data_IF_508108761598
#
_entry.id   IF_508108761598
#
_cell.length_a   1.000
_cell.length_b   1.000
_cell.length_c   1.000
_cell.angle_alpha   90.00
_cell.angle_beta   90.00
_cell.angle_gamma   90.00
#
_symmetry.space_group_name_H-M   'P 1'
#
loop_
_entity.id
_entity.type
_entity.pdbx_description
1 polymer ?
#
# COMPACT_ATOMS: atom_id res chain seq x y z
N UNK A 1 3.78 53.52 -17.94
CA UNK A 1 4.68 52.36 -17.49
C UNK A 1 4.22 50.88 -18.17
N UNK A 2 5.26 50.65 -18.76
CA UNK A 2 5.43 49.62 -19.30
C UNK A 2 5.32 48.15 -18.74
N UNK A 3 3.70 47.26 -19.40
CA UNK A 3 3.15 46.20 -19.16
C UNK A 3 4.06 45.29 -19.23
N UNK A 4 4.66 44.31 -18.28
CA UNK A 4 5.29 42.85 -18.83
C UNK A 4 4.16 42.16 -19.01
N UNK A 5 4.45 41.50 -20.62
CA UNK A 5 3.75 40.72 -20.93
C UNK A 5 4.29 39.27 -20.54
N UNK A 6 3.11 38.41 -19.65
CA UNK A 6 3.63 37.56 -18.93
C UNK A 6 3.18 36.02 -20.15
N UNK A 7 3.79 35.19 -20.34
CA UNK A 7 3.37 34.04 -21.05
C UNK A 7 2.73 32.72 -19.59
N UNK A 8 1.44 32.53 -20.27
CA UNK A 8 0.82 31.60 -19.08
C UNK A 8 0.59 30.39 -19.92
N UNK A 9 1.86 29.41 -19.62
CA UNK A 9 1.51 28.20 -20.30
C UNK A 9 2.18 28.30 -22.03
N UNK A 10 2.03 27.04 -22.97
CA UNK A 10 2.64 27.52 -24.43
C UNK A 10 2.20 28.65 -25.20
N UNK A 11 0.67 28.82 -24.91
CA UNK A 11 -0.73 29.29 -26.22
C UNK A 11 -1.05 30.79 -26.00
N UNK A 12 -0.55 31.55 -24.58
CA UNK A 12 -0.84 32.71 -24.42
C UNK A 12 -0.19 33.77 -23.80
N UNK A 13 -0.08 34.93 -24.49
CA UNK A 13 0.35 35.88 -23.65
C UNK A 13 -0.12 36.86 -22.89
N UNK A 14 -0.43 37.15 -21.71
CA UNK A 14 -1.07 37.55 -20.94
C UNK A 14 -0.98 39.37 -20.42
N UNK A 15 -1.41 39.94 -20.75
CA UNK A 15 -1.54 41.00 -19.99
C UNK A 15 -2.04 41.29 -18.56
N UNK A 16 -0.97 42.17 -17.71
CA UNK A 16 -1.59 41.97 -16.48
C UNK A 16 -1.57 43.53 -16.03
N UNK A 17 -3.30 44.29 -15.51
CA UNK A 17 -3.46 45.17 -15.87
C UNK A 17 -3.43 46.21 -14.32
N UNK A 18 -3.03 45.31 -12.99
CA UNK A 18 -3.15 45.06 -11.93
C UNK A 18 -1.88 46.15 -11.25
N UNK A 19 -2.66 46.84 -10.62
CA UNK A 19 -1.42 48.12 -9.52
C UNK A 19 -0.67 47.11 -8.48
N UNK A 20 -1.46 45.73 -7.76
CA UNK A 20 -0.86 45.52 -7.46
C UNK A 20 0.12 44.03 -7.90
N UNK A 21 1.72 44.17 -7.15
CA UNK A 21 1.95 42.52 -7.44
C UNK A 21 1.57 41.68 -6.99
N UNK A 22 1.25 40.82 -8.18
CA UNK A 22 0.74 39.35 -7.82
C UNK A 22 1.74 38.70 -6.46
N UNK A 23 1.33 38.34 -5.32
CA UNK A 23 1.69 37.42 -4.63
C UNK A 23 2.04 36.09 -5.37
N UNK A 24 1.69 35.55 -6.17
CA UNK A 24 1.34 34.30 -6.12
C UNK A 24 1.11 34.28 -8.09
N UNK A 25 2.06 33.19 -8.22
CA UNK A 25 2.17 33.04 -9.76
C UNK A 25 0.77 31.82 -9.86
N UNK A 26 -0.05 32.64 -11.25
CA UNK A 26 -1.03 31.37 -11.56
C UNK A 26 -0.43 30.48 -12.25
N UNK A 27 -0.63 29.29 -11.62
CA UNK A 27 -0.45 28.28 -12.33
C UNK A 27 -1.57 27.41 -12.95
N UNK A 28 -0.79 27.09 -14.25
CA UNK A 28 -1.87 26.10 -15.07
C UNK A 28 -2.70 25.14 -14.17
N UNK A 29 -4.27 25.36 -14.75
CA UNK A 29 -5.19 25.07 -13.57
C UNK A 29 -5.29 23.63 -14.37
N UNK A 30 -4.62 23.12 -16.12
CA UNK A 30 -4.67 21.68 -16.41
C UNK A 30 -3.73 21.29 -16.17
N UNK A 31 -2.84 21.50 -15.99
CA UNK A 31 -1.08 21.27 -14.98
C UNK A 31 -1.51 19.66 -14.24
N UNK A 32 -2.19 19.38 -13.49
CA UNK A 32 -2.24 17.89 -12.81
C UNK A 32 -2.90 16.60 -13.86
N UNK A 33 -3.31 17.09 -14.97
CA UNK A 33 -3.75 16.20 -16.10
C UNK A 33 -2.69 16.30 -16.91
N UNK A 34 -2.41 17.39 -17.57
CA UNK A 34 -1.20 17.43 -18.39
C UNK A 34 0.24 16.47 -18.11
N UNK A 35 0.35 17.00 -16.72
CA UNK A 35 1.68 15.97 -16.35
C UNK A 35 1.37 14.66 -15.87
N UNK A 36 0.22 14.02 -15.40
CA UNK A 36 -0.53 12.93 -15.41
C UNK A 36 -0.33 11.85 -16.77
N UNK A 37 -0.68 12.79 -17.38
CA UNK A 37 -0.43 12.08 -18.56
C UNK A 37 0.63 11.71 -19.36
N UNK A 38 1.77 13.24 -19.23
CA UNK A 38 2.76 13.09 -19.72
C UNK A 38 3.82 11.63 -18.89
N UNK A 39 3.64 11.84 -17.41
CA UNK A 39 4.28 10.70 -16.83
C UNK A 39 3.60 8.86 -17.25
N UNK A 40 2.75 9.00 -17.49
CA UNK A 40 1.54 7.71 -18.01
C UNK A 40 2.75 7.20 -19.07
N UNK A 41 2.75 8.31 -20.17
CA UNK A 41 3.21 8.30 -21.48
C UNK A 41 4.92 7.64 -21.16
N UNK A 42 5.73 8.51 -20.40
CA UNK A 42 7.44 8.41 -20.23
C UNK A 42 7.22 7.28 -19.47
N UNK A 43 6.77 7.06 -18.39
CA UNK A 43 7.27 6.14 -17.31
C UNK A 43 5.94 5.34 -16.80
N UNK A 44 4.86 5.25 -16.85
CA UNK A 44 3.83 4.10 -16.53
C UNK A 44 3.50 2.83 -17.72
N UNK A 45 3.89 3.08 -18.94
CA UNK A 45 3.87 2.72 -20.22
C UNK A 45 4.92 1.45 -19.97
N UNK A 46 6.09 2.17 -19.25
CA UNK A 46 7.13 1.15 -18.60
C UNK A 46 7.64 0.06 -17.92
N UNK A 47 6.96 0.90 -16.67
CA UNK A 47 6.92 0.09 -15.69
C UNK A 47 5.71 -0.90 -15.81
N UNK A 48 4.60 -0.52 -16.25
CA UNK A 48 3.60 -1.74 -16.49
C UNK A 48 4.59 -3.23 -17.42
N UNK A 49 5.63 -2.83 -18.07
CA UNK A 49 6.09 -3.55 -19.08
C UNK A 49 7.42 -3.96 -18.54
N UNK A 50 8.01 -3.70 -17.51
CA UNK A 50 8.62 -3.93 -16.23
C UNK A 50 8.45 -5.18 -15.58
N UNK A 51 7.02 -4.61 -14.98
CA UNK A 51 6.10 -5.71 -14.23
C UNK A 51 5.86 -6.88 -14.98
N UNK A 52 5.44 -6.86 -15.98
CA UNK A 52 4.69 -7.87 -16.10
C UNK A 52 5.75 -8.68 -17.34
N UNK A 53 6.99 -8.72 -17.76
CA UNK A 53 7.32 -9.36 -18.59
C UNK A 53 8.93 -9.52 -17.23
N UNK A 54 9.67 -10.68 -17.91
CA UNK A 54 9.54 -11.51 -19.22
C UNK A 54 8.08 -12.50 -18.65
N UNK A 55 7.89 -12.83 -19.77
CA UNK A 55 6.36 -14.18 -19.95
C UNK A 55 7.50 -15.15 -20.14
N UNK A 56 7.70 -16.45 -19.31
CA UNK A 56 8.10 -17.35 -19.84
C UNK A 56 6.79 -18.56 -20.08
N UNK A 57 6.93 -19.44 -21.29
CA UNK A 57 6.32 -20.67 -21.51
C UNK A 57 6.31 -21.60 -20.16
N UNK A 58 5.39 -22.11 -20.01
CA UNK A 58 5.40 -23.50 -19.15
C UNK A 58 6.64 -24.59 -18.71
N UNK A 59 6.74 -24.72 -20.03
CA UNK A 59 8.09 -25.41 -19.72
C UNK A 59 9.40 -24.60 -19.50
N UNK A 60 9.63 -23.68 -19.32
CA UNK A 60 10.52 -22.36 -19.49
C UNK A 60 11.15 -22.55 -20.70
N UNK A 61 11.33 -23.04 -21.93
CA UNK A 61 11.55 -23.03 -23.13
C UNK A 61 12.01 -21.65 -24.23
N UNK A 62 10.53 -20.89 -23.82
CA UNK A 62 10.57 -19.69 -24.56
C UNK A 62 10.08 -18.51 -23.34
N UNK A 63 10.93 -17.67 -23.65
CA UNK A 63 10.93 -15.83 -22.74
C UNK A 63 10.67 -14.84 -24.04
N UNK A 64 9.34 -14.44 -23.61
CA UNK A 64 9.07 -13.35 -24.23
C UNK A 64 9.42 -11.82 -23.31
N UNK A 65 10.14 -11.21 -23.96
CA UNK A 65 10.41 -9.54 -23.34
C UNK A 65 10.04 -8.31 -24.00
N UNK A 66 9.69 -7.56 -23.80
CA UNK A 66 9.47 -5.87 -24.10
C UNK A 66 10.47 -5.27 -24.06
N UNK A 67 11.14 -4.36 -25.15
CA UNK A 67 11.82 -3.34 -25.19
C UNK A 67 11.77 -1.93 -25.44
N UNK A 68 11.97 -1.44 -26.03
CA UNK A 68 11.63 -0.13 -26.26
C UNK A 68 9.88 0.01 -27.01
N UNK A 69 9.00 0.95 -26.39
CA UNK A 69 7.85 1.65 -26.95
C UNK A 69 8.12 2.49 -28.14
N UNK A 70 7.19 2.94 -29.08
CA UNK A 70 7.05 4.47 -29.62
C UNK A 70 5.72 4.11 -30.36
N UNK A 71 5.42 5.85 -30.23
CA UNK A 71 4.10 5.99 -30.28
C UNK A 71 4.12 6.44 -32.04
N UNK A 72 3.60 5.83 -32.89
CA UNK A 72 3.15 6.54 -33.97
C UNK A 72 2.44 7.47 -34.50
N UNK A 73 2.19 8.47 -35.59
CA UNK A 73 1.37 9.32 -35.93
C UNK A 73 0.47 9.14 -35.95
N UNK A 74 -0.76 9.95 -35.53
CA UNK A 74 -1.96 9.98 -35.49
C UNK A 74 -2.62 10.03 -37.26
N UNK A 75 -3.50 9.21 -37.26
CA UNK A 75 -3.83 9.02 -38.48
C UNK A 75 -5.31 10.18 -39.46
N UNK A 76 -5.62 10.96 -38.31
CA UNK A 76 -6.66 12.07 -38.38
C UNK A 76 -6.21 13.10 -37.38
N UNK A 77 -6.28 14.15 -37.90
CA UNK A 77 -6.70 15.71 -36.79
C UNK A 77 -7.56 15.61 -35.79
N UNK A 78 -7.77 16.14 -35.24
CA UNK A 78 -8.48 16.20 -33.90
C UNK A 78 -9.97 16.77 -34.66
N UNK A 79 -9.80 17.59 -35.58
CA UNK A 79 -11.26 17.95 -35.93
C UNK A 79 -11.83 17.49 -36.81
N UNK A 80 -10.96 16.45 -37.59
CA UNK A 80 -11.09 15.19 -38.30
C UNK A 80 -12.09 14.10 -37.40
N UNK A 81 -11.68 13.80 -36.07
CA UNK A 81 -11.70 13.17 -35.55
C UNK A 81 -13.01 13.58 -34.32
N UNK A 82 -13.08 14.66 -34.42
CA UNK A 82 -14.54 15.14 -34.23
C UNK A 82 -16.17 15.51 -35.03
N UNK A 83 -15.45 15.37 -36.54
CA UNK A 83 -16.44 15.52 -37.70
C UNK A 83 -16.53 13.85 -38.24
N UNK A 84 -15.85 13.07 -37.96
CA UNK A 84 -15.95 11.83 -38.19
C UNK A 84 -16.31 10.44 -37.09
N UNK A 85 -16.68 11.22 -36.37
CA UNK A 85 -17.11 10.59 -34.72
C UNK A 85 -16.19 9.21 -34.55
N UNK A 86 -14.85 9.63 -34.37
CA UNK A 86 -13.73 8.82 -34.22
C UNK A 86 -12.91 9.17 -32.89
N UNK A 87 -12.27 8.19 -32.58
CA UNK A 87 -11.03 8.20 -31.30
C UNK A 87 -9.59 9.28 -31.69
N UNK A 88 -9.41 10.17 -31.02
CA UNK A 88 -7.96 10.49 -31.58
C UNK A 88 -7.03 9.80 -30.82
N UNK A 89 -5.89 9.08 -31.65
CA UNK A 89 -5.09 8.08 -31.33
C UNK A 89 -4.22 7.73 -32.16
N UNK A 90 -2.69 7.20 -31.53
CA UNK A 90 -1.97 6.86 -32.37
C UNK A 90 -1.57 5.67 -32.12
N UNK A 91 -0.87 4.97 -32.94
CA UNK A 91 -0.68 3.62 -32.53
C UNK A 91 0.51 3.35 -31.52
N UNK A 92 0.52 2.39 -30.68
CA UNK A 92 1.34 1.86 -29.84
C UNK A 92 2.49 0.81 -30.38
N UNK A 93 3.30 0.90 -30.48
CA UNK A 93 4.36 -0.43 -30.92
C UNK A 93 5.58 -0.73 -30.16
N UNK A 94 5.71 -1.82 -30.19
CA UNK A 94 7.02 -1.90 -28.97
C UNK A 94 7.64 -3.16 -29.89
N UNK A 95 8.85 -3.23 -29.30
CA UNK A 95 9.67 -4.38 -30.03
C UNK A 95 9.91 -5.28 -28.72
N UNK A 96 9.76 -6.26 -29.88
CA UNK A 96 9.74 -7.46 -28.77
C UNK A 96 10.77 -8.57 -29.05
N UNK A 97 11.16 -9.14 -27.99
CA UNK A 97 12.08 -10.12 -28.33
C UNK A 97 12.15 -11.48 -27.84
N UNK A 98 11.79 -12.78 -28.49
CA UNK A 98 11.87 -14.11 -28.07
C UNK A 98 12.45 -14.68 -28.55
N UNK A 99 12.96 -15.17 -26.88
CA UNK A 99 14.48 -16.59 -26.68
C UNK A 99 14.36 -17.73 -26.65
N UNK A 100 14.65 -18.79 -27.44
CA UNK A 100 14.57 -19.92 -27.47
C UNK A 100 15.63 -20.14 -26.28
N UNK A 101 15.28 -20.83 -25.54
CA UNK A 101 16.16 -20.78 -24.48
C UNK A 101 16.91 -22.58 -24.67
N UNK A 102 16.36 -23.12 -25.21
CA UNK A 102 17.07 -24.57 -25.97
C UNK A 102 17.78 -24.54 -26.88
N UNK A 103 17.51 -23.50 -28.06
CA UNK A 103 18.27 -23.59 -29.46
C UNK A 103 19.23 -21.85 -28.89
N UNK A 104 19.33 -20.96 -28.31
CA UNK A 104 19.61 -20.09 -27.91
C UNK A 104 19.36 -18.91 -29.22
N UNK A 105 18.80 -19.23 -29.83
CA UNK A 105 17.71 -18.26 -30.94
C UNK A 105 16.98 -17.16 -30.23
N UNK A 106 17.48 -16.17 -31.12
CA UNK A 106 16.07 -14.49 -30.20
C UNK A 106 16.02 -14.38 -32.05
N UNK A 107 14.75 -13.92 -31.79
CA UNK A 107 13.71 -13.31 -32.54
C UNK A 107 13.32 -11.64 -32.23
N UNK A 108 14.04 -10.94 -33.03
CA UNK A 108 13.62 -9.62 -32.46
C UNK A 108 12.25 -9.12 -33.77
N UNK A 109 11.33 -8.59 -32.86
CA UNK A 109 10.16 -7.84 -33.97
C UNK A 109 9.47 -6.77 -33.34
N UNK A 110 9.48 -5.48 -34.20
CA UNK A 110 8.16 -4.98 -33.64
C UNK A 110 6.84 -4.78 -34.18
N UNK A 111 5.78 -4.62 -32.91
CA UNK A 111 4.44 -5.26 -32.43
C UNK A 111 3.79 -4.29 -32.58
N UNK A 112 2.72 -3.92 -33.07
CA UNK A 112 1.40 -3.14 -32.86
C UNK A 112 0.72 -4.04 -32.07
N UNK A 113 0.24 -2.84 -30.43
CA UNK A 113 -0.21 -3.24 -29.21
C UNK A 113 -1.41 -2.56 -29.14
N UNK A 114 -1.57 -1.59 -30.01
CA UNK A 114 -3.27 -1.02 -30.20
C UNK A 114 -3.08 0.84 -30.55
N UNK A 115 -4.47 1.31 -31.07
CA UNK A 115 -4.47 2.66 -30.94
C UNK A 115 -4.69 2.59 -29.31
N UNK A 116 -3.86 4.04 -29.17
CA UNK A 116 -3.72 4.60 -27.99
C UNK A 116 -4.14 5.77 -28.02
N UNK A 117 -5.51 6.23 -26.69
CA UNK A 117 -6.12 7.78 -26.76
C UNK A 117 -4.67 8.74 -26.65
N UNK A 118 -4.81 9.79 -27.42
CA UNK A 118 -3.77 10.85 -27.09
C UNK A 118 -5.10 12.14 -26.30
N UNK A 119 -3.99 12.79 -25.57
CA UNK A 119 -4.36 13.84 -25.10
C UNK A 119 -3.94 15.17 -25.77
N UNK A 120 -5.15 16.09 -26.05
CA UNK A 120 -5.25 17.10 -26.77
C UNK A 120 -4.57 18.11 -26.09
N UNK A 121 -4.25 18.96 -26.74
CA UNK A 121 -3.30 20.48 -25.80
C UNK A 121 -4.32 21.55 -24.66
N UNK A 122 -5.61 21.00 -24.66
CA UNK A 122 -6.78 21.48 -23.72
C UNK A 122 -6.59 20.64 -22.86
N UNK A 123 -6.15 19.45 -22.54
CA UNK A 123 -6.14 18.37 -21.26
C UNK A 123 -7.05 17.20 -21.86
N UNK A 124 -7.84 17.62 -22.85
CA UNK A 124 -8.91 16.54 -23.16
C UNK A 124 -8.57 15.41 -23.93
N UNK A 125 -9.63 14.56 -24.04
CA UNK A 125 -9.92 13.10 -24.57
C UNK A 125 -10.65 13.35 -25.79
N UNK A 126 -10.40 12.93 -27.42
CA UNK A 126 -11.58 12.73 -28.06
C UNK A 126 -11.61 11.31 -28.27
N UNK A 127 -13.20 10.81 -27.83
CA UNK A 127 -12.62 9.65 -27.78
C UNK A 127 -14.65 9.41 -28.74
N UNK A 128 -14.53 8.54 -29.99
CA UNK A 128 -15.67 8.36 -30.62
C UNK A 128 -16.40 10.06 -31.25
N UNK A 129 -15.80 10.74 -31.56
CA UNK A 129 -15.93 12.36 -31.45
C UNK A 129 -16.14 13.28 -30.57
N UNK A 130 -16.88 12.52 -29.13
CA UNK A 130 -16.78 13.25 -28.30
C UNK A 130 -15.52 13.85 -27.30
N UNK A 131 -15.89 14.69 -27.08
CA UNK A 131 -14.95 15.30 -26.26
C UNK A 131 -14.64 15.03 -24.77
N UNK A 132 -13.86 14.60 -24.21
CA UNK A 132 -13.84 13.64 -22.64
C UNK A 132 -12.71 14.21 -21.99
N UNK A 133 -12.95 14.42 -20.31
CA UNK A 133 -12.15 14.73 -19.42
C UNK A 133 -11.92 13.48 -18.43
N UNK A 134 -10.50 13.11 -18.22
CA UNK A 134 -10.96 12.08 -16.88
C UNK A 134 -10.62 13.04 -15.64
N UNK A 135 -11.57 12.85 -14.76
CA UNK A 135 -12.19 13.68 -13.88
C UNK A 135 -11.01 12.77 -12.36
N UNK A 136 -10.23 13.76 -11.69
CA UNK A 136 -9.24 13.35 -10.76
C UNK A 136 -10.21 12.74 -9.66
N UNK A 137 -10.07 11.49 -9.30
CA UNK A 137 -10.54 10.75 -7.84
C UNK A 137 -9.57 10.66 -6.92
N UNK A 138 -10.39 11.33 -5.50
CA UNK A 138 -9.72 11.53 -4.48
C UNK A 138 -9.57 9.81 -3.69
N UNK A 139 -8.98 9.01 -3.48
CA UNK A 139 -8.64 7.45 -2.96
C UNK A 139 -8.69 7.93 -1.68
N UNK A 140 -8.49 6.58 -1.04
CA UNK A 140 -8.00 6.64 0.30
C UNK A 140 -6.31 5.48 -0.41
N UNK A 141 -5.05 6.78 0.39
CA UNK A 141 -3.46 6.46 -0.06
C UNK A 141 -3.37 4.74 0.41
N UNK A 142 -3.20 4.10 0.00
CA UNK A 142 -2.04 2.94 0.13
C UNK A 142 -1.36 2.95 1.78
N UNK A 143 -1.81 2.45 3.07
CA UNK A 143 -1.13 2.52 4.56
C UNK A 143 -1.98 1.82 5.32
N UNK A 144 -1.61 1.79 6.49
CA UNK A 144 -2.83 1.33 7.75
C UNK A 144 -2.88 2.93 8.29
N UNK A 145 -4.41 1.93 8.67
CA UNK A 145 -5.53 2.89 9.29
C UNK A 145 -5.90 2.77 10.42
N UNK A 146 -6.12 3.25 11.70
CA UNK A 146 -6.14 3.19 13.17
C UNK A 146 -7.81 4.04 13.10
N UNK A 147 -8.67 3.35 13.62
CA UNK A 147 -9.91 3.75 14.84
C UNK A 147 -9.88 3.61 16.08
N UNK A 148 -10.50 4.44 16.73
CA UNK A 148 -11.22 4.29 17.95
C UNK A 148 -12.61 4.67 18.20
N UNK A 149 -13.40 3.61 18.78
CA UNK A 149 -15.13 4.26 18.45
C UNK A 149 -15.64 3.41 20.06
N UNK A 150 -16.08 4.25 20.57
CA UNK A 150 -16.83 3.94 21.35
C UNK A 150 -18.15 2.80 21.27
N UNK A 151 -18.38 1.67 21.83
CA UNK A 151 -19.40 0.33 21.62
C UNK A 151 -20.79 1.38 22.46
N UNK A 152 -21.71 0.50 22.43
CA UNK A 152 -23.33 1.57 23.09
C UNK A 152 -23.47 1.01 24.45
N UNK A 153 -22.25 0.09 24.70
CA UNK A 153 -21.85 -0.22 26.46
C UNK A 153 -21.22 0.62 27.30
N UNK A 154 -20.49 1.96 26.10
CA UNK A 154 -19.47 3.32 26.83
C UNK A 154 -18.25 2.62 26.76
N UNK A 155 -17.85 0.98 25.94
CA UNK A 155 -16.40 0.64 26.07
C UNK A 155 -15.73 1.17 25.21
N UNK A 156 -14.31 1.43 24.85
CA UNK A 156 -13.74 1.56 23.68
C UNK A 156 -13.65 0.68 23.14
N UNK A 157 -13.48 0.69 21.47
CA UNK A 157 -13.54 -0.69 20.70
C UNK A 157 -12.30 0.15 19.40
N UNK A 158 -11.17 -0.59 19.68
CA UNK A 158 -10.42 -0.38 18.29
C UNK A 158 -10.30 -1.10 17.09
N UNK A 159 -9.98 -0.65 15.73
CA UNK A 159 -9.68 -0.85 14.57
C UNK A 159 -9.05 -0.81 13.91
N UNK A 160 -8.16 -1.63 13.11
CA UNK A 160 -7.31 -1.27 12.06
C UNK A 160 -7.36 -1.71 11.32
N UNK A 161 -6.59 -0.96 9.90
CA UNK A 161 -7.49 -1.72 8.61
C UNK A 161 -6.09 -1.31 7.80
N UNK A 162 -5.72 -2.09 7.09
CA UNK A 162 -4.36 -2.13 5.64
C UNK A 162 -5.10 -2.06 4.37
N UNK A 163 -4.60 -1.22 4.31
CA UNK A 163 -5.13 -0.76 2.43
C UNK A 163 -4.24 -0.83 1.56
N UNK A 164 -3.63 -2.17 0.79
CA UNK A 164 -3.07 -1.79 0.00
C UNK A 164 -3.16 -0.83 -0.88
N UNK A 165 -2.06 -1.08 -2.18
CA UNK A 165 -2.12 -0.27 -3.42
C UNK A 165 -3.49 -0.92 -4.40
N UNK A 166 -2.54 -2.19 -4.10
CA UNK A 166 -3.42 -3.73 -5.36
C UNK A 166 -3.39 -4.83 -4.33
N UNK A 167 -4.91 -5.04 -4.37
CA UNK A 167 -4.79 -6.97 -3.37
C UNK A 167 -5.90 -6.48 -2.40
N UNK A 168 -5.91 -7.50 -1.86
CA UNK A 168 -6.59 -7.65 -0.69
C UNK A 168 -6.28 -7.08 0.85
N UNK A 169 -7.93 -6.18 1.38
CA UNK A 169 -8.04 -5.54 2.75
C UNK A 169 -7.63 -6.48 3.83
N UNK A 170 -6.99 -5.87 4.80
CA UNK A 170 -6.98 -6.83 5.86
C UNK A 170 -7.50 -5.56 6.92
N UNK A 171 -9.04 -6.07 7.88
CA UNK A 171 -9.67 -5.62 8.59
C UNK A 171 -9.50 -5.41 10.08
N UNK A 172 -8.78 -5.53 10.92
CA UNK A 172 -8.86 -5.75 12.40
C UNK A 172 -10.13 -4.85 13.07
N UNK A 173 -10.34 -6.24 14.16
CA UNK A 173 -11.66 -4.98 15.17
C UNK A 173 -11.59 -5.61 16.59
N UNK A 174 -11.57 -5.16 17.26
CA UNK A 174 -12.14 -5.49 18.86
C UNK A 174 -12.95 -5.63 19.05
N UNK A 175 -13.59 -6.79 19.71
CA UNK A 175 -15.27 -6.75 20.51
C UNK A 175 -15.36 -5.78 21.49
N UNK A 176 -16.40 -6.00 22.02
CA UNK A 176 -16.81 -5.82 23.50
C UNK A 176 -16.38 -6.94 24.62
N UNK A 177 -15.84 -7.84 24.22
CA UNK A 177 -15.36 -8.90 25.27
C UNK A 177 -13.63 -8.60 24.86
N UNK A 178 -12.85 -7.74 24.57
CA UNK A 178 -11.66 -7.07 24.02
C UNK A 178 -10.76 -9.02 23.38
N UNK A 179 -11.69 -9.54 22.19
CA UNK A 179 -11.56 -10.62 21.52
C UNK A 179 -10.93 -9.56 19.90
N UNK A 180 -9.79 -10.22 19.64
CA UNK A 180 -9.41 -9.53 18.05
C UNK A 180 -10.18 -10.50 16.68
N UNK A 181 -10.93 -9.82 16.00
CA UNK A 181 -11.03 -10.27 14.93
C UNK A 181 -10.34 -9.68 13.39
N UNK A 182 -9.95 -10.55 12.67
CA UNK A 182 -9.95 -10.05 11.46
C UNK A 182 -10.93 -10.31 10.32
N UNK A 183 -11.15 -9.46 9.32
CA UNK A 183 -11.77 -9.56 7.85
C UNK A 183 -10.71 -9.67 7.10
N UNK A 184 -10.53 -10.67 5.83
CA UNK A 184 -10.32 -10.27 4.84
C UNK A 184 -11.14 -9.89 3.40
N UNK A 185 -10.66 -9.29 2.79
CA UNK A 185 -11.20 -8.37 1.57
C UNK A 185 -13.08 -8.56 2.00
N UNK A 186 -13.18 -8.02 3.00
CA UNK A 186 -14.62 -7.99 3.70
C UNK A 186 -15.69 -9.33 3.59
N UNK A 187 -14.77 -10.56 3.93
CA UNK A 187 -15.78 -11.45 3.96
C UNK A 187 -15.61 -11.21 5.47
N UNK A 188 -16.44 -12.72 6.12
CA UNK A 188 -16.90 -12.86 7.41
C UNK A 188 -15.72 -13.13 8.28
N UNK A 189 -15.44 -12.77 9.48
CA UNK A 189 -14.59 -12.25 10.69
C UNK A 189 -13.76 -13.52 10.99
N UNK A 190 -12.63 -13.50 10.90
CA UNK A 190 -12.32 -14.87 11.78
C UNK A 190 -11.34 -14.13 13.09
N UNK A 191 -11.23 -14.93 13.63
CA UNK A 191 -10.31 -14.64 14.69
C UNK A 191 -8.95 -14.54 14.23
N UNK A 192 -8.37 -13.01 15.15
CA UNK A 192 -6.96 -13.00 14.74
C UNK A 192 -5.75 -14.01 14.97
N UNK A 193 -5.93 -14.38 15.74
CA UNK A 193 -5.01 -16.03 16.16
C UNK A 193 -5.03 -17.24 14.93
N UNK A 194 -6.12 -17.56 14.35
CA UNK A 194 -6.31 -18.04 13.23
C UNK A 194 -5.55 -17.32 12.12
N UNK A 195 -5.64 -16.50 11.96
CA UNK A 195 -4.88 -15.63 10.58
C UNK A 195 -2.68 -15.79 10.89
N UNK A 196 -3.15 -15.34 12.22
CA UNK A 196 -1.47 -15.86 12.61
C UNK A 196 -0.90 -17.27 12.25
N UNK A 197 -1.97 -18.36 13.14
CA UNK A 197 -1.52 -19.64 12.64
C UNK A 197 -1.04 -19.94 10.92
N UNK A 198 -2.16 -19.61 10.47
CA UNK A 198 -1.99 -19.82 8.86
C UNK A 198 -0.94 -19.23 8.32
N UNK A 199 -0.05 -17.94 8.89
CA UNK A 199 1.07 -17.66 8.46
C UNK A 199 2.09 -18.01 8.94
N UNK A 200 2.13 -18.81 9.89
CA UNK A 200 3.19 -19.77 10.48
C UNK A 200 3.39 -19.99 12.35
N UNK A 201 2.91 -18.87 12.82
CA UNK A 201 2.80 -19.02 14.23
C UNK A 201 2.01 -20.03 15.12
N UNK A 202 2.26 -21.11 14.70
CA UNK A 202 1.43 -22.27 15.30
C UNK A 202 1.02 -22.71 16.36
N UNK A 203 2.07 -22.57 17.66
CA UNK A 203 1.23 -22.56 18.68
C UNK A 203 0.67 -21.48 19.99
N UNK A 204 -0.34 -22.03 20.41
CA UNK A 204 -0.65 -20.89 21.45
C UNK A 204 0.50 -19.91 22.38
N UNK A 205 2.02 -20.84 22.40
CA UNK A 205 2.69 -20.35 23.12
C UNK A 205 3.88 -19.52 22.43
N UNK A 206 3.33 -19.69 21.59
CA UNK A 206 4.19 -18.79 20.44
C UNK A 206 3.74 -17.39 19.59
N UNK A 207 2.27 -17.38 19.81
CA UNK A 207 1.54 -16.73 19.84
C UNK A 207 2.05 -15.39 21.28
N UNK A 208 1.46 -15.81 22.11
CA UNK A 208 1.72 -15.57 23.46
C UNK A 208 3.31 -14.57 23.74
N UNK A 209 4.25 -15.77 23.27
CA UNK A 209 5.61 -14.86 23.92
C UNK A 209 5.94 -13.83 22.49
N UNK A 210 5.36 -14.25 21.44
CA UNK A 210 5.60 -12.91 20.93
C UNK A 210 4.66 -11.57 21.15
N UNK A 211 3.52 -11.37 21.80
CA UNK A 211 3.01 -10.28 22.23
C UNK A 211 2.97 -9.96 23.60
N UNK A 212 4.11 -10.67 24.49
CA UNK A 212 4.34 -10.15 25.79
C UNK A 212 2.94 -11.09 26.66
N UNK A 213 2.30 -12.10 26.52
CA UNK A 213 1.20 -12.26 27.22
C UNK A 213 -0.30 -11.49 27.16
N UNK A 214 -0.04 -10.67 25.90
CA UNK A 214 -1.44 -9.83 25.97
C UNK A 214 -2.77 -10.32 26.08
N UNK A 215 -3.36 -9.74 26.94
CA UNK A 215 -4.76 -10.13 27.48
C UNK A 215 -6.22 -9.55 25.94
N UNK A 216 -6.04 -9.14 25.23
CA UNK A 216 -6.32 -9.48 24.01
C UNK A 216 -6.53 -11.12 23.31
N UNK A 217 -5.28 -11.02 22.95
CA UNK A 217 -4.54 -12.49 22.62
C UNK A 217 -5.05 -13.36 23.29
N UNK A 218 -4.98 -13.88 24.66
CA UNK A 218 -5.39 -14.92 25.29
C UNK A 218 -6.86 -14.95 25.56
N UNK A 219 -7.83 -13.98 25.22
CA UNK A 219 -9.00 -14.10 24.95
C UNK A 219 -9.53 -14.17 23.79
N UNK A 220 -8.76 -13.97 22.66
CA UNK A 220 -8.64 -14.81 21.23
C UNK A 220 -8.28 -15.54 20.77
N UNK A 221 -7.33 -15.91 21.96
CA UNK A 221 -7.29 -17.98 21.88
C UNK A 221 -8.30 -18.35 22.33
N UNK A 222 -9.15 -18.37 23.40
CA UNK A 222 -10.10 -18.94 23.85
C UNK A 222 -11.23 -18.96 23.06
N UNK A 223 -11.16 -18.06 21.55
CA UNK A 223 -12.54 -18.36 20.66
C UNK A 223 -12.00 -19.09 19.59
N UNK A 224 -10.65 -18.95 19.70
CA UNK A 224 -10.52 -19.46 17.89
C UNK A 224 -10.56 -21.53 18.23
N UNK A 225 -11.05 -21.78 17.34
CA UNK A 225 -11.21 -23.37 17.12
C UNK A 225 -9.82 -23.67 16.60
N UNK A 226 -9.05 -23.35 15.82
CA UNK A 226 -8.08 -23.92 15.91
C UNK A 226 -6.95 -23.95 16.26
N UNK A 227 -5.70 -25.27 16.14
CA UNK A 227 -4.71 -25.76 17.02
C UNK A 227 -3.75 -25.44 16.18
N UNK A 228 -3.63 -25.53 14.96
CA UNK A 228 -2.57 -25.39 13.97
C UNK A 228 -2.54 -25.21 12.88
N UNK A 229 -1.39 -24.91 12.26
CA UNK A 229 -1.28 -24.44 10.94
C UNK A 229 -2.39 -24.54 10.05
N UNK A 230 -2.18 -26.16 9.56
CA UNK A 230 -3.62 -26.73 8.76
C UNK A 230 -4.46 -26.20 8.45
N UNK A 231 -5.38 -26.17 10.23
CA UNK A 231 -6.57 -26.11 10.53
C UNK A 231 -7.03 -24.65 10.06
N UNK A 232 -5.72 -24.32 10.42
CA UNK A 232 -6.18 -22.52 10.23
C UNK A 232 -6.30 -22.09 8.80
N UNK A 233 -5.51 -22.37 8.04
CA UNK A 233 -5.47 -22.30 6.71
C UNK A 233 -6.78 -23.10 5.66
N UNK A 234 -7.29 -24.08 6.45
CA UNK A 234 -8.89 -24.72 5.78
C UNK A 234 -9.51 -23.52 6.51
N UNK A 235 -9.79 -23.25 7.71
CA UNK A 235 -10.62 -22.43 7.92
C UNK A 235 -10.67 -21.15 7.80
N UNK A 236 -9.82 -20.41 7.21
CA UNK A 236 -9.44 -19.26 6.07
C UNK A 236 -10.22 -19.75 4.70
N UNK A 237 -9.70 -20.35 4.22
CA UNK A 237 -10.01 -21.38 2.55
C UNK A 237 -11.54 -21.14 2.94
N UNK A 238 -11.92 -21.50 4.00
CA UNK A 238 -13.71 -22.20 3.97
C UNK A 238 -14.62 -20.30 4.04
N UNK A 239 -13.83 -19.60 4.81
CA UNK A 239 -14.48 -18.83 4.51
C UNK A 239 -14.25 -17.52 3.32
N UNK A 240 -13.50 -17.75 2.66
CA UNK A 240 -13.16 -17.26 1.69
C UNK A 240 -13.86 -17.52 0.29
N UNK A 241 -13.99 -19.05 0.37
CA UNK A 241 -14.61 -19.92 -0.69
C UNK A 241 -15.47 -20.58 -0.09
N UNK A 242 -16.75 -20.16 0.45
CA UNK A 242 -18.18 -21.37 0.78
C UNK A 242 -18.35 -22.13 -0.11
N UNK A 243 -18.34 -23.19 0.11
CA UNK A 243 -18.95 -24.41 -0.55
C UNK A 243 -17.92 -24.95 -1.76
N UNK A 244 -16.67 -25.04 -1.78
CA UNK A 244 -16.03 -25.24 -2.56
C UNK A 244 -15.02 -26.99 -1.56
N UNK A 245 -14.72 -27.73 -2.50
CA UNK A 245 -13.94 -28.47 -1.90
C UNK A 245 -12.50 -27.83 -0.96
N UNK A 246 -12.24 -28.04 0.05
CA UNK A 246 -11.22 -27.70 0.60
C UNK A 246 -9.85 -28.88 0.42
N UNK A 247 -8.58 -28.57 0.16
CA UNK A 247 -7.27 -29.59 0.60
C UNK A 247 -6.58 -28.57 1.23
N UNK A 248 -5.39 -28.95 1.91
CA UNK A 248 -3.94 -28.03 2.52
C UNK A 248 -3.77 -27.38 1.25
N UNK A 249 -3.14 -28.08 0.27
CA UNK A 249 -2.44 -27.16 -0.82
C UNK A 249 -3.17 -26.20 -1.43
N UNK A 250 -4.53 -26.08 -1.62
CA UNK A 250 -5.05 -25.32 -2.58
C UNK A 250 -5.26 -24.42 -1.34
N UNK A 251 -5.31 -24.35 -0.18
CA UNK A 251 -5.41 -23.17 0.99
C UNK A 251 -4.19 -22.65 1.21
N UNK A 252 -3.15 -23.51 0.45
CA UNK A 252 -2.05 -22.33 1.34
C UNK A 252 -1.86 -22.10 -0.07
N UNK A 253 -1.64 -22.10 -1.23
CA UNK A 253 -1.58 -21.24 -2.57
C UNK A 253 -2.57 -20.10 -2.45
N UNK A 254 -3.85 -20.38 -1.95
CA UNK A 254 -4.84 -19.33 -2.05
C UNK A 254 -4.19 -18.16 -0.93
N UNK A 255 -3.69 -18.70 0.34
CA UNK A 255 -3.11 -17.56 1.09
C UNK A 255 -1.54 -16.67 0.49
N UNK A 256 -0.91 -17.86 -0.31
CA UNK A 256 0.01 -17.21 -0.26
C UNK A 256 -0.51 -16.20 -1.91
N UNK A 257 -0.97 -16.66 -2.66
CA UNK A 257 -1.46 -15.70 -3.77
C UNK A 257 -2.15 -14.58 -3.50
N UNK A 258 -2.43 -14.61 -2.38
CA UNK A 258 -3.54 -13.05 -2.19
C UNK A 258 -2.28 -12.46 -1.35
N UNK A 259 -1.15 -12.98 -0.68
CA UNK A 259 -0.71 -11.73 0.42
C UNK A 259 0.79 -11.62 -0.06
N UNK A 260 1.17 -12.48 -0.94
CA UNK A 260 2.91 -12.83 -0.96
C UNK A 260 3.28 -12.93 -2.00
N UNK A 261 2.10 -12.63 -3.78
CA UNK A 261 2.26 -12.63 -5.06
C UNK A 261 2.13 -11.10 -4.97
N UNK A 262 3.30 -10.93 -6.14
CA UNK A 262 4.05 -9.39 -6.17
C UNK A 262 2.37 -9.26 -7.41
N UNK A 263 2.01 -9.83 -8.20
CA UNK A 263 1.41 -9.72 -9.10
C UNK A 263 -0.28 -9.35 -8.66
N UNK A 264 -0.30 -10.35 -7.62
CA UNK A 264 -2.04 -9.81 -6.71
C UNK A 264 -1.67 -8.99 -5.47
N UNK A 265 -0.96 -8.84 -4.97
CA UNK A 265 -0.66 -8.01 -3.42
C UNK A 265 0.71 -6.58 -3.73
N UNK A 266 0.43 -5.33 -4.18
CA UNK A 266 1.41 -5.02 -3.49
C UNK A 266 1.15 -3.40 -2.75
N UNK A 267 2.11 -2.78 -2.26
CA UNK A 267 1.28 -1.27 -0.94
C UNK A 267 2.07 -0.25 -2.19
N UNK A 268 2.43 -0.38 -3.00
CA UNK A 268 3.45 0.74 -3.71
C UNK A 268 4.84 1.73 -3.12
N UNK A 269 4.95 2.58 -3.66
CA UNK A 269 6.16 2.87 -3.16
C UNK A 269 5.58 3.74 -1.72
N UNK A 270 4.67 4.69 -2.25
CA UNK A 270 3.65 5.43 -1.14
C UNK A 270 3.18 4.68 0.18
N UNK A 271 2.36 3.26 -0.35
CA UNK A 271 2.53 2.64 0.61
C UNK A 271 3.60 2.17 1.79
N UNK A 272 4.66 1.81 1.12
CA UNK A 272 5.71 1.10 1.97
C UNK A 272 5.94 2.91 2.89
N UNK A 273 6.51 3.73 1.86
CA UNK A 273 6.79 4.74 2.85
C UNK A 273 5.64 5.00 4.31
N UNK A 274 4.54 5.19 4.11
CA UNK A 274 3.30 5.55 5.10
C UNK A 274 2.94 4.03 6.24
N UNK A 275 3.67 2.75 6.05
CA UNK A 275 3.87 2.24 6.38
C UNK A 275 5.22 1.93 7.35
N UNK A 276 6.22 2.93 6.75
CA UNK A 276 7.41 2.59 7.49
C UNK A 276 7.51 4.01 8.61
N UNK A 277 6.81 5.39 8.09
CA UNK A 277 6.65 6.28 8.94
C UNK A 277 5.40 5.97 9.86
N UNK A 278 4.84 5.30 10.04
CA UNK A 278 3.41 4.88 10.84
C UNK A 278 4.08 3.73 12.11
N UNK A 279 4.92 2.82 11.70
CA UNK A 279 5.11 1.89 12.23
C UNK A 279 6.91 1.92 12.67
N UNK A 280 7.27 2.82 12.30
CA UNK A 280 8.99 3.06 12.59
C UNK A 280 8.68 3.29 13.93
N UNK A 281 9.59 1.95 14.85
CA UNK A 281 9.71 2.47 15.87
C UNK A 281 10.54 3.26 16.09
N UNK A 282 11.71 4.01 15.30
CA UNK A 282 12.48 4.94 15.89
C UNK A 282 11.69 6.23 16.36
N UNK A 283 10.57 6.47 15.17
CA UNK A 283 10.37 7.93 15.44
C UNK A 283 9.17 7.94 16.90
N UNK A 284 9.15 6.54 17.43
CA UNK A 284 8.10 6.02 18.53
C UNK A 284 8.79 6.30 19.76
N UNK A 285 10.04 6.01 19.76
CA UNK A 285 11.25 5.56 20.67
C UNK A 285 11.61 7.45 21.00
N UNK A 286 12.28 8.07 20.17
CA UNK A 286 12.54 9.50 19.87
C UNK A 286 12.00 10.58 20.75
N UNK A 287 12.77 10.82 22.01
CA UNK A 287 11.59 11.52 22.77
C UNK A 287 11.10 10.74 23.81
N UNK A 288 11.29 9.51 24.36
CA UNK A 288 10.93 9.31 25.78
C UNK A 288 12.10 8.71 26.13
N UNK A 289 11.34 8.23 27.55
CA UNK A 289 12.42 8.18 28.44
C UNK A 289 12.09 6.66 28.81
N UNK A 290 13.36 5.12 28.93
CA UNK A 290 13.03 4.17 29.60
C UNK A 290 12.87 4.13 30.41
N UNK A 291 11.82 2.57 30.84
CA UNK A 291 11.11 2.32 31.90
C UNK A 291 11.84 1.69 32.61
N UNK A 292 12.51 0.65 31.73
CA UNK A 292 13.69 -0.25 32.68
C UNK A 292 14.55 -0.29 32.19
N UNK A 293 15.89 -0.69 32.66
CA UNK A 293 17.05 -0.89 32.59
C UNK A 293 17.50 -2.24 30.78
N UNK A 294 17.61 -1.50 30.44
CA UNK A 294 18.29 -2.56 28.87
C UNK A 294 19.75 -3.07 29.54
N UNK A 295 19.49 -4.33 29.80
CA UNK A 295 20.70 -5.28 29.97
C UNK A 295 20.84 -6.33 28.49
N UNK A 296 21.98 -6.33 28.13
CA UNK A 296 22.64 -7.06 27.16
C UNK A 296 23.62 -7.55 27.86
N UNK A 297 23.90 -8.98 27.93
CA UNK A 297 24.85 -9.99 27.68
C UNK A 297 25.00 -9.94 29.43
N UNK A 298 24.60 -9.68 30.41
CA UNK A 298 23.94 -9.71 31.63
C UNK A 298 24.68 -8.35 32.26
N UNK A 299 25.27 -7.67 31.64
CA UNK A 299 26.01 -5.82 32.10
C UNK A 299 24.58 -5.01 31.41
N UNK A 300 24.05 -4.30 32.09
CA UNK A 300 23.19 -2.88 32.36
C UNK A 300 23.70 -1.50 31.24
N UNK A 301 23.31 -1.88 29.74
CA UNK A 301 23.88 -1.29 28.48
C UNK A 301 23.28 -0.02 28.64
N UNK A 302 22.13 0.76 29.03
CA UNK A 302 21.23 1.79 29.31
C UNK A 302 20.53 1.70 30.75
N UNK A 303 20.68 3.09 31.35
CA UNK A 303 19.72 2.94 33.02
C UNK A 303 17.95 3.33 32.99
N UNK A 304 17.64 2.64 33.25
CA UNK A 304 15.84 3.42 33.51
C UNK A 304 16.15 4.67 33.68
N UNK A 305 14.90 5.56 33.06
CA UNK A 305 14.74 7.13 33.33
C UNK A 305 15.45 7.77 32.23
N UNK A 306 16.76 7.00 30.95
CA UNK A 306 17.68 7.29 29.84
C UNK A 306 16.34 8.71 29.01
N UNK A 307 16.94 9.37 28.94
CA UNK A 307 16.12 9.85 27.68
C UNK A 307 16.54 9.51 26.08
N UNK A 308 15.74 8.83 25.30
CA UNK A 308 15.86 8.15 24.39
C UNK A 308 15.95 9.42 23.34
N UNK A 309 17.40 10.25 23.40
CA UNK A 309 18.16 10.70 21.99
C UNK A 309 17.85 10.20 20.54
N UNK A 310 19.02 10.52 20.02
CA UNK A 310 19.51 9.89 18.21
C UNK A 310 21.03 9.26 18.52
N UNK A 311 21.83 9.48 19.57
CA UNK A 311 23.06 9.42 20.21
C UNK A 311 22.63 7.64 20.74
N UNK A 312 21.87 7.87 21.57
CA UNK A 312 21.45 6.43 22.53
C UNK A 312 20.61 5.59 21.78
N UNK A 313 20.00 5.99 20.70
CA UNK A 313 19.38 5.07 19.45
C UNK A 313 20.22 4.60 18.69
N UNK A 314 21.23 5.20 18.56
CA UNK A 314 22.35 4.50 17.35
C UNK A 314 23.29 3.19 17.93
N UNK A 315 23.68 3.85 19.42
CA UNK A 315 24.53 3.35 20.20
C UNK A 315 23.89 2.13 20.39
N UNK A 316 22.56 1.25 20.17
CA UNK A 316 21.88 -0.09 20.36
C UNK A 316 22.01 -0.61 19.07
N UNK A 317 22.57 -0.21 18.16
CA UNK A 317 22.54 -0.83 16.84
C UNK A 317 21.09 -2.08 16.59
N UNK A 318 21.63 -3.23 16.63
CA UNK A 318 20.49 -4.13 16.28
C UNK A 318 19.40 -4.31 17.27
N UNK A 319 20.20 -3.97 18.75
CA UNK A 319 18.88 -4.40 19.92
C UNK A 319 18.23 -3.24 20.26
N UNK A 320 17.88 -2.66 19.39
CA UNK A 320 16.94 -1.19 19.34
C UNK A 320 15.38 -1.60 19.78
N UNK A 321 15.05 -3.29 19.58
CA UNK A 321 13.80 -3.84 19.90
C UNK A 321 13.49 -3.79 21.37
N UNK A 322 14.21 -4.52 22.37
CA UNK A 322 14.50 -3.99 23.98
C UNK A 322 13.97 -2.45 24.25
N UNK A 323 14.37 -1.57 23.77
CA UNK A 323 13.91 -0.04 24.06
C UNK A 323 11.99 -0.32 23.73
N UNK A 324 11.98 -0.03 22.49
CA UNK A 324 10.66 -0.55 22.58
C UNK A 324 9.46 -1.39 23.20
N UNK A 325 9.97 -2.48 23.76
CA UNK A 325 9.07 -3.37 24.86
C UNK A 325 9.40 -2.58 26.24
N UNK A 326 10.43 -1.73 26.51
CA UNK A 326 10.75 -1.16 27.67
C UNK A 326 9.18 0.04 27.70
N UNK A 327 9.50 1.14 26.36
CA UNK A 327 8.52 2.24 26.37
C UNK A 327 6.83 1.60 26.22
N UNK A 328 6.62 0.24 25.76
CA UNK A 328 5.60 -0.27 25.90
C UNK A 328 4.61 -0.42 27.90
N UNK A 329 5.49 -0.97 28.47
CA UNK A 329 5.67 -1.14 29.63
C UNK A 329 4.99 0.17 30.09
N UNK A 330 6.16 1.08 29.78
CA UNK A 330 5.61 2.49 30.86
C UNK A 330 4.22 2.81 30.54
N UNK A 331 4.02 2.89 29.51
CA UNK A 331 2.74 3.55 28.39
C UNK A 331 1.66 2.58 29.42
N UNK A 332 1.70 1.61 29.35
CA UNK A 332 0.75 0.35 30.23
C UNK A 332 0.89 1.02 31.45
N UNK A 333 1.64 1.25 32.60
CA UNK A 333 1.53 1.64 34.30
C UNK A 333 0.86 2.71 33.58
N UNK A 334 1.29 3.70 33.29
CA UNK A 334 0.82 5.52 33.21
C UNK A 334 -0.79 5.13 32.39
N UNK A 335 -1.65 4.30 31.68
CA UNK A 335 -2.91 3.98 31.44
C UNK A 335 -3.32 3.60 32.60
N UNK A 336 -3.17 2.92 33.07
CA UNK A 336 -3.28 1.79 34.77
C UNK A 336 -3.80 3.50 35.69
N UNK A 337 -2.37 3.65 36.38
CA UNK A 337 -2.56 4.84 37.07
C UNK A 337 -3.40 6.10 36.77
N UNK A 338 -3.96 6.70 35.72
CA UNK A 338 -4.80 7.15 35.36
C UNK A 338 -5.99 6.97 35.20
N UNK A 339 -6.32 5.57 35.09
CA UNK A 339 -7.89 4.92 35.18
C UNK A 339 -7.92 4.82 36.83
N UNK A 340 -7.30 4.41 37.41
CA UNK A 340 -6.74 4.53 39.12
C UNK A 340 -7.50 5.78 39.61
N UNK A 341 -6.77 6.90 39.14
CA UNK A 341 -7.30 8.25 39.23
C UNK A 341 -8.63 8.86 39.23
N UNK A 342 -9.19 8.35 38.20
CA UNK A 342 -10.98 8.56 36.94
C UNK A 342 -11.38 7.88 38.58
N UNK A 343 -11.54 6.82 38.74
CA UNK A 343 -12.25 6.09 39.58
C UNK A 343 -12.37 6.40 41.28
N UNK A 344 -11.20 7.25 41.55
CA UNK A 344 -11.06 8.11 42.98
C UNK A 344 -11.90 9.34 42.97
N UNK A 345 -12.39 10.15 41.98
CA UNK A 345 -12.81 11.69 41.71
C UNK A 345 -14.29 11.06 41.39
N UNK A 346 -15.18 9.59 41.49
CA UNK A 346 -16.54 9.31 41.40
C UNK A 346 -17.00 9.55 42.76
#
# INVERSE_FOLDING_TARGET
>A
MAYKLKKSGDYRERRNFSMIKNSFELKDLLEVQKDSYQLFITEGIKEVFDELFPVESFSGSLSLEFGEYEFGTPRYSIKECKDRQITYAAPLKVQTRLFNNETGEVKEQEIFLGDMPLMTDAGTFIINGAERVVVSQLVRSPSVYFSKEIDKNGKPVFASKVIPSRGTWLEYETDAKDVIYVRIDRNRKVPMTTLLRAVGLSSDEDILSLFDNDVYLKNTIEKDSTHNTDEALIEIYEKLRPGEPTTLDSSKNQLITRFFDDFHYDLAKVGRYKFNKKLNVKDRLLGNRLAEDIIIDGEVKIEKGTLINKEVYEELGEEKYFMFNSLIKEINEILENNSERKESKC
#
